data_IF_941968176066
#
_entry.id   IF_941968176066
#
_cell.length_a   1.000
_cell.length_b   1.000
_cell.length_c   1.000
_cell.angle_alpha   90.00
_cell.angle_beta   90.00
_cell.angle_gamma   90.00
#
_symmetry.space_group_name_H-M   'P 1'
#
loop_
_entity.id
_entity.type
_entity.pdbx_description
1 polymer ?
#
# COMPACT_ATOMS: atom_id res chain seq x y z
N UNK A 1 3.18 -8.04 -16.77
CA UNK A 1 2.49 -6.83 -15.18
C UNK A 1 3.47 -6.10 -14.31
N UNK A 2 3.68 -5.10 -14.17
CA UNK A 2 4.13 -4.45 -13.31
C UNK A 2 3.51 -4.71 -11.92
N UNK A 3 4.00 -5.11 -10.66
CA UNK A 3 3.41 -5.26 -9.32
C UNK A 3 4.09 -3.96 -9.02
N UNK A 4 2.91 -3.22 -8.14
CA UNK A 4 3.66 -2.04 -7.19
C UNK A 4 4.03 -2.93 -6.03
N UNK A 5 5.41 -2.48 -6.00
CA UNK A 5 5.65 -2.44 -4.62
C UNK A 5 5.49 -1.82 -3.72
N UNK A 6 4.53 -0.58 -3.47
CA UNK A 6 3.80 0.11 -2.62
C UNK A 6 2.91 -0.41 -2.24
N UNK A 7 2.78 -0.02 -1.04
CA UNK A 7 1.92 0.04 0.14
C UNK A 7 1.26 1.18 0.40
N UNK A 8 0.07 1.35 -0.22
CA UNK A 8 -0.52 2.51 0.24
C UNK A 8 -1.87 2.49 1.01
N UNK A 9 -1.90 2.93 1.74
CA UNK A 9 -2.87 2.94 3.23
C UNK A 9 -3.78 4.65 3.24
N UNK A 10 -5.18 3.77 3.29
CA UNK A 10 -5.89 5.63 3.72
C UNK A 10 -6.49 5.03 5.34
N UNK A 11 -6.55 6.32 6.13
CA UNK A 11 -7.08 6.22 7.20
C UNK A 11 -8.62 6.41 7.26
N UNK A 12 -9.57 5.30 8.15
CA UNK A 12 -10.96 5.81 7.78
C UNK A 12 -11.32 7.21 8.61
N UNK A 13 -12.23 7.95 8.65
CA UNK A 13 -12.60 8.67 9.60
C UNK A 13 -13.62 8.34 9.86
N UNK A 14 -13.88 8.59 11.60
CA UNK A 14 -15.35 8.27 12.17
C UNK A 14 -15.91 9.67 12.39
N UNK A 15 -17.09 10.05 12.55
CA UNK A 15 -17.72 10.70 13.13
C UNK A 15 -17.06 12.04 14.10
N UNK A 16 -17.19 13.35 14.19
CA UNK A 16 -16.04 13.87 15.28
C UNK A 16 -14.89 13.35 15.48
N UNK A 17 -14.06 12.91 14.53
CA UNK A 17 -12.99 12.83 14.95
C UNK A 17 -12.00 14.11 14.73
N UNK A 18 -10.81 14.55 15.28
CA UNK A 18 -10.09 16.04 14.77
C UNK A 18 -8.90 15.10 13.65
N UNK A 19 -8.29 16.23 13.25
CA UNK A 19 -7.29 16.30 12.03
C UNK A 19 -5.70 15.73 13.02
N UNK A 20 -5.84 15.59 14.98
CA UNK A 20 -4.73 15.57 15.48
C UNK A 20 -4.95 13.75 15.77
N UNK A 21 -6.21 13.44 16.07
CA UNK A 21 -6.64 12.22 15.66
C UNK A 21 -6.45 11.24 14.47
N UNK A 22 -6.57 12.02 13.64
CA UNK A 22 -6.14 10.99 12.15
C UNK A 22 -4.65 10.85 12.20
N UNK A 23 -4.21 11.98 12.96
CA UNK A 23 -2.32 12.12 12.35
C UNK A 23 -2.02 10.70 13.82
N UNK A 24 -2.87 10.91 14.80
CA UNK A 24 -2.31 9.59 15.81
C UNK A 24 -2.67 8.27 14.92
N UNK A 25 -3.69 8.13 13.97
CA UNK A 25 -3.96 6.76 13.41
C UNK A 25 -2.75 6.52 12.07
N UNK A 26 -2.02 7.31 11.41
CA UNK A 26 -1.37 7.09 10.66
C UNK A 26 0.03 6.73 11.86
N UNK A 27 0.62 7.61 12.77
CA UNK A 27 1.69 6.95 13.82
C UNK A 27 1.43 5.40 14.06
N UNK A 28 0.44 5.47 14.25
CA UNK A 28 0.06 4.17 14.97
C UNK A 28 0.42 3.22 13.42
N UNK A 29 0.00 3.25 12.69
CA UNK A 29 0.33 2.48 11.54
C UNK A 29 1.98 2.19 11.52
N UNK A 30 2.74 3.45 11.47
CA UNK A 30 4.31 2.88 11.50
C UNK A 30 4.82 2.44 12.50
N UNK A 31 4.27 2.79 13.61
CA UNK A 31 4.81 1.90 14.84
C UNK A 31 4.18 0.25 14.61
N UNK A 32 3.45 -0.44 14.48
CA UNK A 32 3.27 -1.73 14.08
C UNK A 32 4.18 -2.24 12.64
N UNK A 33 3.99 -1.62 11.89
CA UNK A 33 5.16 -1.75 10.91
C UNK A 33 6.36 -1.82 11.07
N UNK A 34 7.30 -0.73 11.84
CA UNK A 34 8.45 -0.75 12.48
C UNK A 34 8.99 -2.48 13.03
N UNK A 35 7.97 -3.27 13.34
CA UNK A 35 8.37 -4.36 14.26
C UNK A 35 8.50 -5.61 13.00
N UNK A 36 7.86 -5.30 12.02
CA UNK A 36 7.61 -6.83 10.97
C UNK A 36 8.91 -5.79 9.79
N UNK A 37 8.57 -4.40 9.46
CA UNK A 37 9.71 -4.13 8.27
C UNK A 37 10.44 -2.70 8.70
N UNK A 38 11.58 -3.22 9.03
CA UNK A 38 12.52 -2.23 9.51
C UNK A 38 13.06 -1.14 8.60
N UNK A 39 12.26 -0.46 9.06
CA UNK A 39 12.25 1.31 8.47
C UNK A 39 13.86 2.02 8.02
N UNK A 40 13.87 1.92 6.83
CA UNK A 40 15.30 2.37 5.96
C UNK A 40 15.07 3.99 5.75
N UNK A 41 16.25 4.71 5.47
CA UNK A 41 16.49 5.79 5.24
C UNK A 41 17.03 6.11 3.70
N UNK A 42 16.09 6.40 2.44
CA UNK A 42 15.94 6.57 1.46
C UNK A 42 16.15 8.26 1.03
N UNK A 43 16.94 8.97 0.60
CA UNK A 43 16.74 10.37 0.54
C UNK A 43 15.81 10.13 -0.97
N UNK A 44 15.21 11.54 -0.48
CA UNK A 44 13.94 12.01 -1.39
C UNK A 44 12.52 10.96 -1.20
N UNK A 45 13.06 9.61 -0.80
CA UNK A 45 11.69 8.94 -0.90
C UNK A 45 10.97 8.58 0.53
N UNK A 46 11.79 9.40 1.83
CA UNK A 46 10.90 9.07 3.10
C UNK A 46 10.52 11.10 3.17
N UNK A 47 9.27 10.59 3.45
CA UNK A 47 8.65 12.22 3.35
C UNK A 47 7.41 12.49 4.60
N UNK A 48 7.52 13.17 5.31
CA UNK A 48 6.69 13.02 6.41
C UNK A 48 5.48 14.75 6.77
N UNK A 49 4.61 14.47 5.84
CA UNK A 49 4.07 15.90 6.01
C UNK A 49 2.74 15.93 6.53
N UNK A 50 2.22 16.72 7.83
CA UNK A 50 0.99 16.37 8.51
C UNK A 50 0.20 15.64 8.19
N UNK A 51 -0.16 14.91 6.99
CA UNK A 51 -1.66 14.46 6.42
C UNK A 51 -0.98 13.35 5.72
N UNK A 52 -0.03 13.17 5.70
CA UNK A 52 0.48 12.02 4.61
C UNK A 52 1.52 11.57 5.22
N UNK A 53 2.24 10.13 5.18
CA UNK A 53 3.43 9.56 5.79
C UNK A 53 3.96 8.60 4.74
N UNK A 54 4.88 8.94 3.89
CA UNK A 54 5.84 8.07 3.29
C UNK A 54 6.73 7.38 4.23
N UNK A 55 6.95 5.88 3.84
CA UNK A 55 8.03 5.65 4.87
C UNK A 55 9.10 4.64 3.54
N UNK A 56 10.10 4.52 3.98
CA UNK A 56 10.80 2.73 3.19
C UNK A 56 11.15 2.00 4.19
N UNK A 57 10.95 0.80 3.88
CA UNK A 57 11.58 -0.21 4.55
C UNK A 57 12.03 -1.15 4.15
N UNK A 58 13.40 -1.98 4.54
CA UNK A 58 14.05 -3.31 4.01
C UNK A 58 13.32 -4.60 4.37
N UNK A 59 13.55 -5.42 3.88
CA UNK A 59 12.80 -7.11 3.59
C UNK A 59 13.74 -7.96 3.88
N UNK A 60 14.11 -8.92 4.14
CA UNK A 60 15.16 -10.23 4.19
C UNK A 60 14.97 -10.66 2.76
N UNK A 61 16.25 -10.86 2.56
CA UNK A 61 16.73 -11.39 1.16
C UNK A 61 17.53 -12.59 1.21
N UNK A 62 16.75 -14.07 1.14
CA UNK A 62 17.68 -14.96 1.01
C UNK A 62 18.58 -15.78 0.29
N UNK A 63 18.37 -14.35 -1.26
CA UNK A 63 19.42 -15.48 -2.26
C UNK A 63 19.82 -13.32 -2.75
N UNK A 64 21.53 -13.66 -3.16
CA UNK A 64 21.74 -12.81 -3.67
C UNK A 64 21.88 -12.86 -5.34
N UNK A 65 21.87 -11.91 -6.23
CA UNK A 65 20.93 -11.78 -7.74
C UNK A 65 20.63 -10.28 -7.99
N UNK A 66 20.63 -10.16 -9.16
CA UNK A 66 19.52 -8.67 -9.87
C UNK A 66 18.65 -9.25 -9.77
N UNK A 67 17.30 -8.63 -8.93
CA UNK A 67 16.25 -8.57 -9.40
C UNK A 67 15.34 -7.55 -10.36
N UNK A 68 16.57 -7.53 -11.44
CA UNK A 68 15.43 -6.11 -12.37
C UNK A 68 15.54 -5.07 -11.99
N UNK A 69 14.14 -5.07 -11.95
CA UNK A 69 13.55 -3.46 -12.14
C UNK A 69 12.93 -3.19 -10.69
N UNK A 70 13.17 -4.40 -9.69
CA UNK A 70 12.69 -4.25 -8.31
C UNK A 70 13.59 -3.20 -7.31
N UNK A 71 12.60 -2.69 -6.84
CA UNK A 71 13.04 -1.48 -6.19
C UNK A 71 13.56 -2.66 -4.43
N UNK A 72 15.12 -2.02 -4.20
CA UNK A 72 15.24 -3.16 -2.82
C UNK A 72 14.68 -2.61 -1.72
N UNK A 73 13.58 -2.04 -1.89
CA UNK A 73 12.83 -1.48 -0.26
C UNK A 73 11.27 -1.46 -0.93
N UNK A 74 10.22 -1.49 0.50
CA UNK A 74 9.11 -1.29 0.04
C UNK A 74 8.69 0.06 0.80
N UNK A 75 7.63 0.74 -0.21
CA UNK A 75 7.27 1.96 0.40
C UNK A 75 6.01 1.61 0.85
N UNK A 76 5.66 2.04 1.98
CA UNK A 76 4.66 2.80 2.63
C UNK A 76 4.09 3.83 2.20
N UNK A 77 3.17 4.65 2.08
CA UNK A 77 2.71 5.22 2.53
C UNK A 77 1.10 5.16 2.87
N UNK A 78 1.00 5.98 3.89
CA UNK A 78 -0.21 6.39 4.77
C UNK A 78 -0.79 7.93 4.99
N UNK A 79 -2.16 8.15 4.57
CA UNK A 79 -2.79 9.18 4.13
C UNK A 79 -4.12 8.82 5.24
N UNK A 80 -4.57 10.45 5.29
CA UNK A 80 -5.91 10.74 6.28
C UNK A 80 -6.46 12.18 5.11
N UNK A 81 -6.00 12.52 4.12
CA UNK A 81 -6.15 12.92 3.19
C UNK A 81 -6.72 12.41 1.85
N UNK A 82 -7.91 12.79 1.57
CA UNK A 82 -8.67 12.58 0.55
C UNK A 82 -10.16 12.11 1.12
N UNK A 83 -10.36 10.70 -0.09
CA UNK A 83 -12.04 9.81 0.45
C UNK A 83 -11.73 8.67 1.10
N UNK A 84 -11.94 8.18 2.43
CA UNK A 84 -11.60 6.57 2.33
C UNK A 84 -12.36 5.77 2.06
N UNK A 85 -14.63 6.51 1.31
CA UNK A 85 -15.32 5.69 0.72
C UNK A 85 -15.45 6.03 -0.71
N UNK A 86 -16.02 4.67 -1.52
CA UNK A 86 -16.88 3.91 -0.73
C UNK A 86 -15.56 2.97 -0.69
N UNK A 87 -15.45 1.95 0.62
CA UNK A 87 -14.14 0.57 0.31
C UNK A 87 -15.55 -0.34 0.48
N UNK A 88 -14.56 -1.76 0.30
CA UNK A 88 -15.29 -2.82 0.18
C UNK A 88 -14.54 -4.03 0.71
N UNK A 89 -15.08 -5.43 1.51
CA UNK A 89 -14.22 -6.31 2.28
C UNK A 89 -14.14 -6.83 0.36
N UNK A 90 -12.40 -7.11 0.72
CA UNK A 90 -12.15 -8.22 -0.12
C UNK A 90 -11.36 -9.21 0.55
N UNK A 91 -11.75 -10.35 0.24
CA UNK A 91 -10.71 -11.70 0.36
C UNK A 91 -9.17 -11.70 -0.44
N UNK A 92 -7.66 -11.60 0.33
CA UNK A 92 -6.64 -11.22 -0.56
C UNK A 92 -5.92 -12.64 -0.24
N UNK A 93 -5.24 -13.35 -1.38
CA UNK A 93 -3.70 -13.90 -0.61
C UNK A 93 -3.04 -13.75 -1.61
N UNK A 94 -1.32 -14.36 -0.91
CA UNK A 94 -0.26 -14.30 -1.70
C UNK A 94 -0.23 -15.39 -2.18
N UNK A 95 0.56 -15.21 -3.67
CA UNK A 95 0.46 -16.27 -4.98
C UNK A 95 1.41 -17.36 -4.33
N UNK A 96 1.95 -17.21 -3.23
CA UNK A 96 2.70 -18.77 -2.46
C UNK A 96 1.44 -19.41 -2.21
N UNK A 97 0.36 -18.33 -1.09
CA UNK A 97 -0.63 -19.15 -0.71
C UNK A 97 -1.47 -19.99 -1.19
N UNK A 98 -2.10 -19.31 -2.56
CA UNK A 98 -2.60 -20.09 -3.42
C UNK A 98 -2.32 -20.86 -4.37
N UNK A 99 -1.10 -21.05 -4.61
CA UNK A 99 -0.25 -22.37 -4.98
C UNK A 99 -0.26 -23.05 -3.79
N UNK A 100 0.36 -22.90 -2.94
CA UNK A 100 0.07 -23.95 -1.60
C UNK A 100 -1.55 -25.05 -1.67
N UNK A 101 -2.30 -23.72 -1.41
CA UNK A 101 -3.80 -24.57 -1.49
C UNK A 101 -3.60 -25.26 -2.66
N UNK A 102 -3.63 -24.51 -3.82
CA UNK A 102 -3.97 -25.51 -5.12
C UNK A 102 -3.04 -26.94 -5.50
N UNK A 103 -2.31 -27.46 -4.81
CA UNK A 103 -1.56 -28.42 -4.49
C UNK A 103 -1.49 -29.06 -3.36
N UNK A 104 -2.88 -28.87 -2.84
CA UNK A 104 -3.29 -29.83 -1.93
C UNK A 104 -2.49 -29.55 -0.35
N UNK A 105 -1.50 -28.22 -0.36
CA UNK A 105 -0.67 -28.13 0.98
C UNK A 105 -1.35 -27.23 1.96
N UNK A 106 -2.43 -27.65 2.17
CA UNK A 106 -3.44 -26.30 3.28
C UNK A 106 -2.45 -26.40 4.53
N UNK A 107 -2.13 -27.66 5.18
CA UNK A 107 -1.43 -27.58 6.82
C UNK A 107 0.08 -26.44 6.72
N UNK A 108 0.55 -26.93 5.47
CA UNK A 108 1.80 -25.94 5.43
C UNK A 108 1.17 -24.24 5.11
N UNK A 109 -0.12 -24.23 4.70
CA UNK A 109 -0.42 -22.31 4.54
C UNK A 109 -0.79 -22.35 5.78
N UNK A 110 -1.42 -22.66 6.61
CA UNK A 110 -1.41 -22.76 7.69
C UNK A 110 -0.88 -22.41 8.93
N UNK A 111 0.38 -23.36 9.03
CA UNK A 111 1.80 -23.23 9.78
C UNK A 111 2.48 -21.89 9.31
N UNK A 112 2.16 -21.13 8.41
CA UNK A 112 2.67 -20.11 8.06
C UNK A 112 1.78 -18.64 7.83
N UNK A 113 1.09 -18.96 8.18
CA UNK A 113 0.16 -17.95 7.75
C UNK A 113 -0.24 -17.33 6.50
N UNK A 114 -0.34 -18.14 5.60
CA UNK A 114 -0.44 -17.60 4.25
C UNK A 114 -1.60 -18.10 3.98
N UNK A 115 -2.56 -18.38 4.53
CA UNK A 115 -4.13 -18.34 4.27
C UNK A 115 -4.42 -17.23 3.61
N UNK A 116 -5.47 -17.24 3.19
CA UNK A 116 -6.42 -15.76 2.64
C UNK A 116 -6.84 -15.08 3.92
N UNK A 117 -7.05 -14.14 3.78
CA UNK A 117 -7.42 -12.98 4.87
C UNK A 117 -8.25 -12.10 4.46
N UNK A 118 -9.12 -11.02 5.23
CA UNK A 118 -9.86 -10.33 4.65
C UNK A 118 -9.53 -8.96 4.21
N UNK A 119 -9.08 -7.94 3.97
CA UNK A 119 -9.18 -6.70 3.88
C UNK A 119 -9.77 -5.60 3.42
N UNK A 120 -10.14 -4.61 3.95
CA UNK A 120 -10.90 -3.44 3.75
C UNK A 120 -10.06 -2.99 2.21
N UNK A 121 -10.54 -2.60 1.08
CA UNK A 121 -10.20 -2.31 -0.18
C UNK A 121 -11.15 -0.97 -0.78
N UNK A 122 -10.28 0.16 -0.92
CA UNK A 122 -11.08 0.98 -1.89
C UNK A 122 -11.61 0.73 -3.07
N UNK A 123 -13.30 0.95 -3.54
CA UNK A 123 -13.50 0.99 -4.76
C UNK A 123 -13.12 0.96 -6.10
N UNK A 124 -12.53 0.52 -6.86
CA UNK A 124 -12.17 0.92 -7.66
C UNK A 124 -13.24 1.95 -8.65
N UNK A 125 -14.19 2.04 -8.48
CA UNK A 125 -14.98 2.68 -9.31
C UNK A 125 -14.85 4.32 -9.32
N UNK A 126 -14.59 4.99 -8.11
CA UNK A 126 -13.89 6.41 -8.13
C UNK A 126 -12.76 6.34 -8.58
N UNK A 127 -11.41 5.23 -8.71
CA UNK A 127 -10.23 5.78 -8.84
C UNK A 127 -10.12 5.72 -10.51
N UNK A 128 -11.59 4.80 -11.07
CA UNK A 128 -11.16 5.00 -12.55
C UNK A 128 -11.78 5.90 -13.11
N UNK A 129 -13.07 6.95 -12.07
CA UNK A 129 -13.13 8.38 -12.57
C UNK A 129 -11.88 9.43 -12.36
N UNK A 130 -11.70 9.01 -11.36
CA UNK A 130 -10.53 9.86 -11.10
C UNK A 130 -9.31 9.88 -11.72
N UNK A 131 -9.08 8.78 -12.44
CA UNK A 131 -7.85 8.62 -13.47
C UNK A 131 -8.40 9.16 -14.69
N UNK A 132 -9.77 8.78 -14.92
CA UNK A 132 -10.48 9.74 -16.15
C UNK A 132 -9.97 11.24 -16.27
N UNK A 133 -11.07 11.45 -15.15
CA UNK A 133 -11.00 12.96 -15.08
C UNK A 133 -9.24 13.66 -15.41
N UNK A 134 -8.94 12.91 -14.81
CA UNK A 134 -6.94 13.00 -14.90
C UNK A 134 -6.50 13.45 -16.20
N UNK A 135 -6.55 12.17 -16.50
CA UNK A 135 -6.67 11.87 -18.09
C UNK A 135 -7.08 13.01 -19.18
N UNK A 136 -8.40 13.67 -19.02
CA UNK A 136 -9.56 14.37 -19.40
C UNK A 136 -8.28 15.65 -19.46
N UNK A 137 -8.50 16.28 -18.00
CA UNK A 137 -7.69 17.28 -17.62
C UNK A 137 -5.90 17.31 -18.26
N UNK A 138 -5.84 16.49 -18.68
CA UNK A 138 -4.25 16.05 -19.46
C UNK A 138 -4.28 16.79 -20.85
N UNK A 139 -5.23 16.12 -21.13
CA UNK A 139 -6.12 16.67 -22.77
C UNK A 139 -6.26 17.57 -23.21
N UNK A 140 -6.48 18.64 -22.27
CA UNK A 140 -6.30 19.97 -22.20
C UNK A 140 -5.10 20.98 -22.12
N UNK A 141 -3.72 20.20 -21.46
CA UNK A 141 -3.03 21.00 -21.12
C UNK A 141 -1.80 20.95 -22.50
N UNK A 142 -1.38 22.53 -22.60
CA UNK A 142 -0.76 22.54 -23.46
C UNK A 142 0.54 21.54 -23.77
N UNK A 143 1.07 21.31 -22.71
CA UNK A 143 2.16 19.94 -22.63
C UNK A 143 2.12 18.79 -22.03
N UNK A 144 1.67 17.68 -22.69
CA UNK A 144 0.98 16.38 -22.38
C UNK A 144 2.54 15.72 -21.79
N UNK A 145 3.48 16.35 -20.86
CA UNK A 145 4.27 15.18 -20.56
C UNK A 145 5.32 16.32 -19.55
N UNK A 146 5.26 16.41 -18.99
CA UNK A 146 6.38 16.63 -17.64
C UNK A 146 6.00 16.21 -16.51
N UNK A 147 6.91 15.23 -15.98
CA UNK A 147 6.67 14.16 -14.80
C UNK A 147 7.90 14.57 -14.02
#
# INVERSE_FOLDING_TARGET
MKLSEDIDLVVLRNEGESNNQLTSKIREISKVIKEVLPKINIEGLTQKRGMNRKTAHSYSKEFKGDYGQVRDAIIVEATWLGYFEPYTKKKISSFIGEIMIDNDQVDIANEYELLPFEVLVLEPTRTICEKIMSLVRFSYSVIPLKI
#
